data_IF_537938707348
#
_entry.id   IF_537938707348
#
_cell.length_a   1.000
_cell.length_b   1.000
_cell.length_c   1.000
_cell.angle_alpha   90.00
_cell.angle_beta   90.00
_cell.angle_gamma   90.00
#
_symmetry.space_group_name_H-M   'P 1'
#
loop_
_entity.id
_entity.type
_entity.pdbx_description
1 polymer ?
#
# COMPACT_ATOMS: atom_id res chain seq x y z
N UNK A 1 -0.30 -25.41 -29.16
CA UNK A 1 -1.24 -25.11 -28.73
C UNK A 1 -2.12 -25.91 -27.20
N UNK A 2 -2.03 -27.14 -27.56
CA UNK A 2 -2.83 -27.78 -26.37
C UNK A 2 -1.69 -27.75 -25.10
N UNK A 3 -0.08 -27.77 -25.00
CA UNK A 3 0.49 -27.80 -23.81
C UNK A 3 0.46 -26.22 -23.33
N UNK A 4 -0.08 -24.74 -23.59
CA UNK A 4 0.37 -23.67 -23.36
C UNK A 4 -1.30 -23.92 -22.52
N UNK A 5 -2.41 -24.18 -22.55
CA UNK A 5 -3.30 -24.06 -21.46
C UNK A 5 -3.42 -24.39 -20.36
N UNK A 6 -2.59 -25.92 -20.64
CA UNK A 6 -2.94 -26.43 -19.02
C UNK A 6 -1.69 -25.45 -18.48
N UNK A 7 -0.62 -25.10 -18.71
CA UNK A 7 0.43 -24.25 -18.24
C UNK A 7 -0.12 -23.22 -18.11
N UNK A 8 -0.78 -22.00 -18.90
CA UNK A 8 -1.31 -21.10 -18.49
C UNK A 8 -2.37 -20.99 -17.33
N UNK A 9 -2.92 -22.30 -17.12
CA UNK A 9 -4.29 -22.50 -16.26
C UNK A 9 -3.30 -22.84 -14.76
N UNK A 10 -2.34 -22.77 -14.72
CA UNK A 10 -1.71 -23.60 -13.59
C UNK A 10 -0.79 -22.40 -13.15
N UNK A 11 -0.27 -21.46 -14.13
CA UNK A 11 0.11 -19.73 -13.20
C UNK A 11 -0.96 -19.13 -12.89
N UNK A 12 -2.35 -19.33 -13.76
CA UNK A 12 -3.60 -18.37 -12.71
C UNK A 12 -3.96 -18.85 -11.46
N UNK A 13 -3.68 -20.14 -11.54
CA UNK A 13 -4.36 -20.98 -9.99
C UNK A 13 -2.79 -20.80 -9.52
N UNK A 14 -1.72 -20.83 -9.30
CA UNK A 14 -0.67 -19.77 -8.42
C UNK A 14 -1.03 -18.82 -7.99
N UNK A 15 -0.66 -18.03 -9.23
CA UNK A 15 -1.02 -16.86 -9.19
C UNK A 15 -2.59 -16.01 -7.91
N UNK A 16 -3.75 -16.83 -8.11
CA UNK A 16 -4.65 -16.70 -6.91
C UNK A 16 -4.23 -17.20 -5.77
N UNK A 17 -3.46 -18.18 -5.53
CA UNK A 17 -3.23 -18.72 -4.12
C UNK A 17 -2.78 -17.96 -3.22
N UNK A 18 -1.69 -17.07 -4.37
CA UNK A 18 -0.27 -15.92 -3.25
C UNK A 18 -1.38 -14.89 -3.12
N UNK A 19 -2.86 -14.52 -3.58
CA UNK A 19 -3.29 -13.33 -2.92
C UNK A 19 -4.09 -13.48 -1.62
N UNK A 20 -4.39 -14.65 -1.08
CA UNK A 20 -4.28 -14.23 -0.21
C UNK A 20 -3.38 -14.65 0.97
N UNK A 21 -2.03 -14.57 0.36
CA UNK A 21 -0.62 -14.47 1.13
C UNK A 21 -0.62 -12.75 1.14
N UNK A 22 -0.44 -12.14 0.44
CA UNK A 22 -0.77 -10.90 0.03
C UNK A 22 -1.62 -9.79 0.83
N UNK A 23 -3.22 -10.32 1.23
CA UNK A 23 -3.66 -9.71 1.92
C UNK A 23 -3.89 -10.06 3.23
N UNK A 24 -2.87 -11.45 3.40
CA UNK A 24 -2.67 -11.44 5.52
C UNK A 24 -1.83 -10.51 5.61
N UNK A 25 -0.21 -10.66 4.56
CA UNK A 25 0.86 -9.31 4.88
C UNK A 25 0.01 -8.61 5.39
N UNK A 26 -0.88 -7.76 3.98
CA UNK A 26 -1.18 -6.75 4.39
C UNK A 26 -2.05 -6.01 5.52
N UNK A 27 -3.08 -6.96 5.97
CA UNK A 27 -3.32 -7.22 7.64
C UNK A 27 -2.24 -7.10 8.76
N UNK A 28 -1.52 -7.99 8.61
CA UNK A 28 -0.33 -8.10 9.82
C UNK A 28 0.14 -6.57 10.01
N UNK A 29 1.24 -6.05 8.71
CA UNK A 29 1.17 -4.79 8.55
C UNK A 29 0.09 -3.47 9.31
N UNK A 30 -0.77 -3.49 9.22
CA UNK A 30 -1.67 -2.91 9.55
C UNK A 30 -2.14 -2.90 10.48
N UNK A 31 -2.23 -4.21 11.61
CA UNK A 31 -2.00 -4.45 12.85
C UNK A 31 -0.87 -4.22 13.41
N UNK A 32 0.39 -4.14 12.99
CA UNK A 32 1.71 -4.19 13.24
C UNK A 32 2.01 -2.03 13.72
N UNK A 33 1.53 -1.45 12.75
CA UNK A 33 1.40 -0.20 12.33
C UNK A 33 0.44 0.42 13.69
N UNK A 34 -1.01 -0.13 13.85
CA UNK A 34 -1.76 0.61 14.54
C UNK A 34 -1.71 0.07 16.04
N UNK A 35 -0.47 -1.39 16.49
CA UNK A 35 0.14 -1.17 17.78
C UNK A 35 0.87 -0.77 18.13
N UNK A 36 1.68 -0.33 17.35
CA UNK A 36 2.89 1.10 17.54
C UNK A 36 2.69 2.40 17.81
N UNK A 37 1.76 2.69 16.86
CA UNK A 37 0.37 4.17 17.28
C UNK A 37 -0.08 4.05 18.79
N UNK A 38 -0.70 3.24 18.72
CA UNK A 38 -1.40 3.10 20.16
C UNK A 38 -0.54 2.94 21.17
N UNK A 39 0.77 1.81 20.76
CA UNK A 39 1.58 2.06 21.83
C UNK A 39 2.41 2.90 22.29
N UNK A 40 2.78 3.83 21.30
CA UNK A 40 3.38 5.40 21.71
C UNK A 40 2.52 6.00 22.19
N UNK A 41 1.13 6.19 21.63
CA UNK A 41 0.04 7.15 22.34
C UNK A 41 0.19 7.05 23.56
N UNK A 42 0.42 5.49 24.30
CA UNK A 42 -0.11 5.55 25.36
C UNK A 42 1.23 5.74 26.35
N UNK A 43 2.14 6.14 25.79
CA UNK A 43 3.27 6.50 26.50
C UNK A 43 3.38 7.73 26.27
N UNK A 44 2.44 8.39 26.02
CA UNK A 44 3.26 9.95 25.12
C UNK A 44 3.60 11.21 26.42
N UNK A 45 3.50 11.00 27.47
CA UNK A 45 3.74 12.13 28.17
C UNK A 45 5.51 11.56 29.07
N UNK A 46 5.67 10.57 29.00
CA UNK A 46 6.47 9.89 28.91
C UNK A 46 7.88 9.48 27.97
N UNK A 47 7.64 10.05 26.68
CA UNK A 47 8.22 10.00 25.67
C UNK A 47 9.56 10.85 25.65
N UNK A 48 9.06 12.30 26.95
CA UNK A 48 9.87 13.37 26.97
C UNK A 48 11.56 12.69 27.75
N UNK A 49 11.27 11.19 28.32
CA UNK A 49 12.45 10.62 28.89
C UNK A 49 13.32 10.43 27.61
N UNK A 50 12.89 10.17 26.65
CA UNK A 50 14.01 9.64 25.03
C UNK A 50 14.83 10.84 24.84
N UNK A 51 14.40 12.26 25.50
CA UNK A 51 15.11 13.61 24.44
C UNK A 51 15.19 13.11 23.00
N UNK A 52 16.58 13.23 22.63
CA UNK A 52 16.38 13.26 21.03
C UNK A 52 16.40 12.17 20.40
N UNK A 53 16.43 11.21 21.06
CA UNK A 53 15.84 9.83 20.53
C UNK A 53 14.33 9.44 19.92
N UNK A 54 13.27 10.78 20.55
CA UNK A 54 12.04 10.60 20.08
C UNK A 54 12.20 11.47 18.59
N UNK A 55 13.01 11.90 17.82
CA UNK A 55 13.16 12.03 16.44
C UNK A 55 13.26 10.27 15.34
N UNK A 56 13.27 9.74 16.14
CA UNK A 56 13.94 8.45 15.75
C UNK A 56 12.33 7.41 15.71
N UNK A 57 11.32 8.04 16.52
CA UNK A 57 9.97 7.20 16.92
C UNK A 57 9.40 6.84 15.71
N UNK A 58 9.38 7.73 14.24
CA UNK A 58 8.69 8.06 13.20
C UNK A 58 9.11 6.46 12.49
N UNK A 59 10.63 6.10 12.62
CA UNK A 59 10.98 5.70 11.45
C UNK A 59 10.62 4.18 11.19
N UNK A 60 10.41 3.19 12.48
CA UNK A 60 9.04 1.87 12.01
C UNK A 60 8.34 2.72 11.49
N UNK A 61 7.57 3.49 11.44
CA UNK A 61 6.10 3.86 10.36
C UNK A 61 6.73 4.29 9.41
N UNK A 62 7.51 5.15 8.86
CA UNK A 62 8.17 5.00 7.57
C UNK A 62 8.11 4.00 7.03
N UNK A 63 8.98 3.12 7.75
CA UNK A 63 9.02 1.38 6.96
C UNK A 63 8.44 1.11 6.97
N UNK A 64 7.15 0.65 7.78
CA UNK A 64 6.30 0.49 7.08
C UNK A 64 5.37 0.79 5.94
N UNK A 65 5.41 2.28 5.86
CA UNK A 65 4.49 2.91 4.89
C UNK A 65 5.19 2.16 3.85
N UNK A 66 6.72 2.51 3.60
CA UNK A 66 7.80 2.25 2.54
C UNK A 66 7.33 0.43 2.01
N UNK A 67 6.88 -0.81 3.08
CA UNK A 67 6.86 -1.85 2.76
C UNK A 67 4.97 -2.24 2.09
N UNK A 68 4.52 -1.30 2.78
CA UNK A 68 2.97 -1.21 2.33
C UNK A 68 3.23 -0.68 0.99
N UNK A 69 3.92 0.26 -0.02
CA UNK A 69 4.06 1.00 -1.12
C UNK A 69 4.06 -0.12 -1.92
N UNK A 70 5.23 -0.73 -1.48
CA UNK A 70 6.46 -2.15 -2.27
C UNK A 70 4.47 -3.12 -2.41
N UNK A 71 3.65 -3.94 -1.76
CA UNK A 71 3.21 -4.36 -1.46
C UNK A 71 2.04 -3.63 -2.51
N UNK A 72 1.21 -2.83 -2.72
CA UNK A 72 0.43 -1.72 -3.34
C UNK A 72 1.02 -2.34 -5.05
N UNK A 73 2.44 -1.81 -5.26
CA UNK A 73 3.12 -2.18 -6.58
C UNK A 73 2.97 -3.51 -6.80
N UNK A 74 3.34 -4.65 -5.88
CA UNK A 74 3.30 -5.99 -6.30
C UNK A 74 1.63 -6.75 -6.61
N UNK A 75 0.61 -6.07 -5.79
CA UNK A 75 -0.62 -6.36 -5.96
C UNK A 75 -1.19 -5.61 -7.50
N UNK A 76 -0.69 -4.41 -7.66
CA UNK A 76 -1.21 -3.79 -8.80
C UNK A 76 -0.42 -4.77 -10.29
N UNK A 77 0.82 -5.35 -10.18
CA UNK A 77 1.45 -5.73 -11.21
C UNK A 77 0.79 -6.81 -11.29
N UNK A 78 0.69 -7.70 -10.55
CA UNK A 78 -0.05 -9.19 -10.27
C UNK A 78 -1.43 -9.18 -10.90
N UNK A 79 -2.26 -7.98 -10.20
CA UNK A 79 -3.73 -7.77 -10.84
C UNK A 79 -3.61 -7.67 -12.80
N UNK A 80 -2.64 -6.94 -13.05
CA UNK A 80 -2.46 -6.46 -14.63
C UNK A 80 -2.03 -8.27 -15.22
N UNK A 81 -1.19 -8.87 -14.62
CA UNK A 81 -0.42 -10.45 -15.12
C UNK A 81 -1.65 -10.99 -14.88
N UNK A 82 -2.47 -11.19 -14.02
CA UNK A 82 -3.95 -12.43 -14.27
C UNK A 82 -4.50 -12.03 -15.53
N UNK A 83 -5.40 -10.55 -15.61
CA UNK A 83 -6.18 -10.23 -16.03
C UNK A 83 -5.44 -10.27 -17.80
N UNK A 84 -4.27 -10.17 -18.03
CA UNK A 84 -3.91 -10.64 -19.27
C UNK A 84 -4.02 -12.21 -19.38
N UNK A 85 -3.36 -12.90 -18.35
CA UNK A 85 -3.71 -14.36 -18.90
C UNK A 85 -5.19 -14.79 -18.67
N UNK A 86 -6.31 -14.54 -18.05
CA UNK A 86 -7.90 -14.49 -18.30
C UNK A 86 -7.98 -14.50 -19.17
N UNK A 87 -7.47 -13.11 -20.11
CA UNK A 87 -7.77 -13.12 -21.47
C UNK A 87 -7.66 -13.97 -22.57
N UNK A 88 -6.23 -14.50 -22.28
CA UNK A 88 -5.50 -15.34 -23.16
C UNK A 88 -6.66 -16.52 -23.11
N UNK A 89 -6.67 -17.17 -21.60
CA UNK A 89 -7.19 -18.40 -21.55
C UNK A 89 -8.47 -18.29 -22.18
N UNK A 90 -9.56 -17.27 -21.80
CA UNK A 90 -11.21 -17.40 -22.36
C UNK A 90 -10.97 -16.36 -23.90
N UNK A 91 -9.78 -16.54 -24.27
CA UNK A 91 -9.51 -16.02 -25.86
C UNK A 91 -10.28 -15.05 -26.61
N UNK A 92 -10.34 -14.22 -25.36
CA UNK A 92 -11.08 -12.31 -25.20
C UNK A 92 -12.67 -12.57 -25.42
N UNK A 93 -13.37 -13.78 -24.73
CA UNK A 93 -15.14 -14.08 -25.14
C UNK A 93 -15.34 -14.73 -24.07
N UNK A 94 -14.90 -14.40 -22.57
CA UNK A 94 -15.05 -14.87 -21.22
C UNK A 94 -16.18 -13.77 -20.39
N UNK A 95 -17.11 -14.40 -19.64
CA UNK A 95 -18.16 -14.09 -19.39
C UNK A 95 -17.35 -12.85 -17.97
N UNK A 96 -18.21 -11.81 -18.34
CA UNK A 96 -17.30 -10.33 -17.80
C UNK A 96 -18.30 -10.19 -16.46
N UNK A 97 -18.43 -11.44 -15.54
CA UNK A 97 -18.62 -11.45 -13.78
C UNK A 97 -18.32 -12.54 -13.32
N UNK A 98 -17.59 -13.27 -14.04
CA UNK A 98 -16.59 -14.54 -13.69
C UNK A 98 -15.12 -14.33 -13.33
N UNK A 99 -14.55 -14.85 -12.59
CA UNK A 99 -12.54 -14.67 -12.49
C UNK A 99 -12.37 -13.41 -11.45
N UNK A 100 -11.22 -13.01 -11.98
CA UNK A 100 -10.60 -11.87 -11.47
C UNK A 100 -11.00 -10.49 -11.97
N UNK A 101 -11.39 -10.48 -13.21
CA UNK A 101 -11.80 -9.15 -14.01
C UNK A 101 -13.12 -8.85 -13.37
N UNK A 102 -14.27 -9.34 -12.94
CA UNK A 102 -15.49 -9.26 -12.04
C UNK A 102 -15.08 -8.64 -10.49
N UNK A 103 -13.36 -8.94 -9.88
CA UNK A 103 -13.22 -8.48 -9.12
C UNK A 103 -12.45 -7.45 -8.83
N UNK A 104 -11.57 -7.47 -9.85
CA UNK A 104 -10.87 -6.24 -10.12
C UNK A 104 -12.13 -4.43 -10.79
N UNK A 105 -13.04 -4.92 -11.07
CA UNK A 105 -14.32 -3.93 -11.54
C UNK A 105 -14.53 -3.63 -10.51
N UNK A 106 -15.06 -4.08 -9.45
CA UNK A 106 -15.94 -4.22 -8.10
C UNK A 106 -14.65 -3.38 -7.42
N UNK A 107 -13.44 -3.42 -6.80
CA UNK A 107 -12.56 -3.01 -5.85
C UNK A 107 -11.81 -2.02 -6.66
N UNK A 108 -11.35 -1.63 -7.93
CA UNK A 108 -10.60 -0.85 -8.27
C UNK A 108 -10.74 0.78 -8.29
N UNK A 109 -9.96 1.52 -7.98
CA UNK A 109 -10.77 3.13 -7.65
C UNK A 109 -10.91 3.64 -8.92
N UNK A 110 -10.65 3.36 -10.10
CA UNK A 110 -11.10 3.85 -11.27
C UNK A 110 -12.28 3.34 -11.88
N UNK A 111 -13.05 1.99 -10.99
CA UNK A 111 -14.58 1.74 -11.47
C UNK A 111 -15.15 1.28 -10.99
N UNK A 112 -15.15 1.21 -9.82
CA UNK A 112 -16.01 1.11 -8.69
C UNK A 112 -16.76 1.93 -8.02
N UNK A 113 -17.80 1.12 -7.98
CA UNK A 113 -18.98 2.23 -6.86
C UNK A 113 -18.01 3.53 -5.88
N UNK A 114 -19.11 4.80 -6.12
CA UNK A 114 -18.89 5.31 -5.28
C UNK A 114 -18.51 5.20 -3.95
N UNK A 115 -19.50 4.40 -3.41
CA UNK A 115 -19.17 4.04 -1.50
C UNK A 115 -17.80 3.67 -1.57
N UNK A 116 -17.37 2.37 -2.62
CA UNK A 116 -15.91 1.27 -2.35
C UNK A 116 -15.21 2.58 -2.70
N UNK A 117 -15.09 3.23 -3.51
CA UNK A 117 -14.33 4.48 -3.81
C UNK A 117 -13.81 5.50 -2.86
N UNK A 118 -15.08 6.01 -2.19
CA UNK A 118 -14.84 6.75 -0.59
C UNK A 118 -14.16 5.97 0.50
N UNK A 119 -14.36 4.52 0.46
CA UNK A 119 -13.59 3.99 0.98
C UNK A 119 -12.11 3.85 1.20
N UNK A 120 -11.85 3.67 -0.41
CA UNK A 120 -10.79 3.60 -0.82
C UNK A 120 -9.41 5.01 -0.34
N UNK A 121 -10.47 6.14 -0.56
CA UNK A 121 -10.04 7.07 -0.58
C UNK A 121 -9.69 7.18 1.08
N UNK A 122 -10.28 6.74 2.07
CA UNK A 122 -10.39 6.93 3.40
C UNK A 122 -9.16 6.04 3.74
N UNK A 123 -9.44 4.71 3.38
CA UNK A 123 -7.88 3.96 4.22
C UNK A 123 -6.90 4.54 2.97
N UNK A 124 -6.22 4.72 1.77
CA UNK A 124 -4.87 5.48 1.93
C UNK A 124 -4.60 6.24 2.07
N UNK A 125 -5.97 7.50 1.94
CA UNK A 125 -5.63 9.27 2.35
C UNK A 125 -5.45 8.94 3.99
N UNK A 126 -6.15 8.29 5.03
CA UNK A 126 -6.15 7.92 6.27
C UNK A 126 -4.91 7.48 6.62
N UNK A 127 -4.81 6.39 5.96
CA UNK A 127 -2.70 5.98 6.22
C UNK A 127 -1.96 7.23 5.95
N UNK A 128 -1.76 7.70 5.09
CA UNK A 128 -0.75 9.11 4.27
C UNK A 128 -1.00 9.96 5.28
N UNK A 129 -2.29 10.60 6.09
CA UNK A 129 -2.53 11.27 7.35
C UNK A 129 -1.96 11.63 8.54
N UNK A 130 -2.43 9.75 8.90
CA UNK A 130 -2.31 9.67 10.10
C UNK A 130 -0.42 9.43 10.35
N UNK A 131 0.37 8.93 8.97
CA UNK A 131 2.08 9.05 8.92
C UNK A 131 2.57 10.11 9.09
N UNK A 132 1.82 11.33 8.06
CA UNK A 132 2.47 12.49 8.32
C UNK A 132 2.37 12.95 9.99
N UNK A 133 0.91 13.20 10.14
CA UNK A 133 0.62 13.76 12.04
C UNK A 133 1.26 13.61 12.78
N UNK A 134 1.69 11.90 12.91
CA UNK A 134 2.32 11.24 13.81
C UNK A 134 4.01 11.49 13.65
N UNK A 135 4.80 11.91 12.31
CA UNK A 135 6.12 12.36 11.94
C UNK A 135 6.04 13.81 12.53
N UNK A 136 5.45 14.69 12.13
CA UNK A 136 5.46 15.98 12.54
C UNK A 136 4.74 16.36 13.88
N UNK A 137 4.43 15.04 14.62
CA UNK A 137 4.01 15.77 15.93
C UNK A 137 5.42 14.71 16.81
N UNK A 138 6.15 14.20 15.97
CA UNK A 138 7.32 13.50 17.43
C UNK A 138 8.79 14.92 16.85
N UNK A 139 8.77 15.14 15.42
CA UNK A 139 9.92 16.42 15.30
C UNK A 139 9.56 17.01 16.36
N UNK A 140 8.46 17.55 15.91
CA UNK A 140 7.76 19.41 17.39
C UNK A 140 8.07 19.12 18.68
N UNK A 141 7.68 17.73 19.03
CA UNK A 141 8.47 17.06 20.43
C UNK A 141 9.58 17.35 20.74
N UNK A 142 10.53 16.38 19.47
CA UNK A 142 12.13 16.88 19.68
C UNK A 142 12.73 18.13 19.93
N UNK A 143 11.83 18.77 19.33
CA UNK A 143 12.96 20.32 19.19
C UNK A 143 12.85 20.91 20.23
N UNK A 144 12.16 20.64 21.35
CA UNK A 144 13.04 20.96 22.96
C UNK A 144 13.62 20.34 23.08
N UNK A 145 14.00 19.30 22.70
CA UNK A 145 15.28 18.54 23.38
C UNK A 145 16.70 19.26 22.18
N UNK A 146 16.31 18.90 21.04
CA UNK A 146 17.75 18.78 19.76
C UNK A 146 17.51 20.63 19.31
N UNK A 147 16.85 21.37 19.88
CA UNK A 147 16.86 22.62 19.16
C UNK A 147 17.28 22.60 17.59
N UNK A 148 18.05 23.64 16.58
CA UNK A 148 18.28 23.72 15.32
C UNK A 148 18.32 22.42 14.97
N UNK A 149 18.83 21.65 15.22
CA UNK A 149 19.20 20.28 14.83
C UNK A 149 17.98 19.33 14.53
N UNK A 150 16.82 19.55 14.44
CA UNK A 150 15.97 19.07 14.04
C UNK A 150 15.61 18.85 12.49
N UNK A 151 16.09 20.23 12.30
CA UNK A 151 16.34 19.96 10.43
C UNK A 151 17.09 18.81 9.71
N UNK A 152 17.69 18.35 10.48
CA UNK A 152 18.80 17.28 9.72
C UNK A 152 18.04 16.02 9.98
N UNK A 153 17.27 15.81 11.01
CA UNK A 153 15.78 14.25 10.99
C UNK A 153 14.69 14.64 9.86
N UNK A 154 14.36 16.31 9.99
CA UNK A 154 13.14 16.40 8.92
C UNK A 154 14.13 16.16 7.58
N UNK A 155 14.82 16.74 7.62
CA UNK A 155 15.66 16.59 5.86
C UNK A 155 15.80 15.37 5.35
N UNK A 156 16.17 14.23 6.35
CA UNK A 156 16.43 12.81 6.44
C UNK A 156 14.69 12.23 5.82
N UNK A 157 13.61 12.45 7.01
CA UNK A 157 12.62 11.80 6.65
C UNK A 157 11.98 12.50 5.20
N UNK A 158 12.07 14.16 4.72
CA UNK A 158 11.63 14.14 3.50
C UNK A 158 12.36 13.42 2.59
N UNK A 159 13.57 13.41 2.85
CA UNK A 159 14.06 12.79 1.53
C UNK A 159 13.15 10.98 1.43
N UNK A 160 13.01 10.32 2.35
CA UNK A 160 12.60 8.99 2.61
C UNK A 160 11.15 8.92 2.04
N UNK A 161 10.39 9.78 2.57
CA UNK A 161 8.96 10.39 1.73
C UNK A 161 8.38 10.34 0.80
N UNK A 162 9.77 10.92 -0.53
CA UNK A 162 9.86 11.02 -2.03
C UNK A 162 9.59 9.83 -2.70
N UNK A 163 10.39 8.79 -2.54
CA UNK A 163 10.41 8.09 -3.34
C UNK A 163 9.65 6.90 -2.69
N UNK A 164 8.39 7.28 -1.21
CA UNK A 164 7.90 6.29 -1.08
C UNK A 164 5.96 7.13 -1.73
N UNK A 165 6.13 8.10 -1.76
CA UNK A 165 4.96 8.91 -2.43
C UNK A 165 4.81 9.03 -4.33
N UNK A 166 6.24 8.56 -4.45
CA UNK A 166 6.43 8.43 -6.20
C UNK A 166 5.92 7.02 -6.28
N UNK A 167 6.70 6.08 -5.29
CA UNK A 167 5.91 4.57 -5.54
C UNK A 167 4.57 4.65 -5.44
N UNK A 168 3.80 5.40 -4.44
CA UNK A 168 2.00 5.14 -4.72
C UNK A 168 1.84 6.17 -5.30
N UNK A 169 2.24 6.69 -6.17
CA UNK A 169 2.04 7.31 -7.65
C UNK A 169 1.66 6.45 -8.64
N UNK A 170 2.85 6.17 -8.47
CA UNK A 170 3.18 4.73 -9.91
C UNK A 170 1.89 3.66 -9.75
N UNK A 171 1.69 3.07 -8.59
CA UNK A 171 1.47 1.86 -8.41
C UNK A 171 -0.14 2.29 -8.16
N UNK A 172 -0.79 3.38 -7.83
CA UNK A 172 -2.03 3.45 -8.20
C UNK A 172 -2.28 4.05 -9.69
N UNK A 173 -1.21 4.57 -10.76
CA UNK A 173 -0.98 3.98 -11.80
C UNK A 173 -1.12 2.81 -12.34
N UNK A 174 -0.80 1.77 -11.82
CA UNK A 174 -0.45 0.38 -12.36
C UNK A 174 -2.01 -0.03 -12.49
N UNK A 175 -2.54 0.47 -11.30
CA UNK A 175 -4.24 0.03 -11.06
C UNK A 175 -5.23 0.16 -12.07
N UNK A 176 -4.87 1.48 -12.95
CA UNK A 176 -5.99 1.36 -14.25
C UNK A 176 -6.11 0.13 -15.24
N UNK A 177 -7.30 -0.21 -14.91
CA UNK A 177 -7.35 -1.95 -15.59
C UNK A 177 -7.88 -1.17 -16.95
N UNK A 178 -8.31 -0.19 -17.62
CA UNK A 178 -8.91 0.69 -18.94
C UNK A 178 -7.78 0.14 -20.09
N UNK A 179 -6.76 0.50 -19.58
CA UNK A 179 -5.42 -0.09 -20.67
C UNK A 179 -5.71 -1.57 -21.21
N UNK A 180 -5.95 -2.64 -20.43
CA UNK A 180 -6.06 -4.02 -21.17
C UNK A 180 -7.22 -4.10 -21.67
N UNK A 181 -8.20 -3.67 -21.53
CA UNK A 181 -9.81 -3.76 -22.39
C UNK A 181 -9.94 -3.03 -23.59
N UNK A 182 -9.11 -1.79 -23.83
CA UNK A 182 -9.21 -1.35 -25.62
C UNK A 182 -8.20 -2.06 -26.92
N UNK A 183 -7.11 -2.49 -25.88
CA UNK A 183 -6.80 -3.52 -27.12
C UNK A 183 -8.15 -5.17 -27.58
#
# INVERSE_FOLDING_TARGET
MADRLPALIAVYQSDRADRVTTLTVSLATMGAAVTYLVGTIAFYDKLDLLGWALSLLPFPLVCIMAFHSQLLNLAAVRARSILTLEREIFCGGGPSGVGVTATEFAINVHTAPAPHRISTLIAYGGVGLINMTYLVLMLVKACSHIHGWVAVPALLYAALLVPIAAAWRLSAINLDPREIVTD
#
